data_IF_602527532188
#
_entry.id   IF_602527532188
#
_cell.length_a   1.000
_cell.length_b   1.000
_cell.length_c   1.000
_cell.angle_alpha   90.00
_cell.angle_beta   90.00
_cell.angle_gamma   90.00
#
_symmetry.space_group_name_H-M   'P 1'
#
loop_
_entity.id
_entity.type
_entity.pdbx_description
1 polymer ?
#
# COMPACT_ATOMS: atom_id res chain seq x y z
N UNK A 1 -14.94 -8.22 -4.85
CA UNK A 1 -14.19 -7.25 -4.04
C UNK A 1 -12.82 -8.07 -3.66
N UNK A 2 -11.66 -7.66 -4.07
CA UNK A 2 -10.26 -8.15 -3.50
C UNK A 2 -9.52 -7.22 -2.43
N UNK A 3 -9.34 -8.35 -1.70
CA UNK A 3 -8.30 -7.32 -0.66
C UNK A 3 -7.12 -8.25 -0.53
N UNK A 4 -6.18 -6.81 -0.16
CA UNK A 4 -5.38 -7.00 -0.16
C UNK A 4 -4.07 -6.65 1.45
N UNK A 5 -3.39 -7.21 1.63
CA UNK A 5 -2.43 -7.42 2.48
C UNK A 5 -1.20 -6.08 2.47
N UNK A 6 -0.57 -6.18 3.36
CA UNK A 6 0.58 -5.08 3.08
C UNK A 6 1.55 -5.47 2.70
N UNK A 7 1.80 -7.28 2.09
CA UNK A 7 3.30 -7.15 1.60
C UNK A 7 2.70 -6.98 0.66
N UNK A 8 1.53 -7.13 -0.28
CA UNK A 8 0.87 -7.20 -1.47
C UNK A 8 0.76 -5.46 -2.09
N UNK A 9 0.52 -4.91 -0.89
CA UNK A 9 0.45 -3.18 -1.14
C UNK A 9 1.89 -2.99 -1.28
N UNK A 10 3.05 -3.80 -0.85
CA UNK A 10 4.87 -3.28 -0.98
C UNK A 10 4.82 -4.10 -2.51
N UNK A 11 4.28 -4.70 -2.98
CA UNK A 11 4.43 -5.18 -4.56
C UNK A 11 3.80 -4.12 -5.43
N UNK A 12 2.63 -3.88 -5.55
CA UNK A 12 1.91 -2.70 -5.97
C UNK A 12 2.51 -1.50 -6.14
N UNK A 13 3.15 -1.11 -5.14
CA UNK A 13 3.92 -0.06 -5.16
C UNK A 13 4.94 0.08 -5.77
N UNK A 14 5.68 -1.00 -6.34
CA UNK A 14 6.66 -1.18 -7.20
C UNK A 14 7.82 -2.19 -6.53
N UNK A 15 7.45 -2.98 -5.64
CA UNK A 15 8.36 -3.76 -4.95
C UNK A 15 9.06 -3.14 -4.06
N UNK A 16 8.40 -1.97 -3.28
CA UNK A 16 9.02 -1.78 -1.87
C UNK A 16 9.40 -2.07 -0.59
N UNK A 17 10.05 -1.97 0.13
CA UNK A 17 10.31 -2.39 1.51
C UNK A 17 9.02 -2.11 1.69
N UNK A 18 9.20 -3.09 2.98
CA UNK A 18 7.94 -3.43 4.04
C UNK A 18 7.60 -1.95 4.80
N UNK A 19 8.69 -1.56 5.50
CA UNK A 19 8.79 -0.95 5.94
C UNK A 19 8.28 0.85 5.25
N UNK A 20 8.77 0.86 4.15
CA UNK A 20 7.92 1.84 3.09
C UNK A 20 6.79 1.64 2.89
N UNK A 21 6.22 0.33 2.50
CA UNK A 21 5.05 0.25 2.46
C UNK A 21 4.25 0.72 3.76
N UNK A 22 4.80 0.61 4.67
CA UNK A 22 4.30 0.54 6.22
C UNK A 22 3.75 2.31 6.33
N UNK A 23 4.96 3.04 5.84
CA UNK A 23 4.79 4.20 5.74
C UNK A 23 3.64 4.97 5.21
N UNK A 24 3.52 4.49 3.99
CA UNK A 24 2.72 5.02 3.06
C UNK A 24 1.69 5.06 3.29
N UNK A 25 1.39 3.51 3.31
CA UNK A 25 -0.28 3.03 3.94
C UNK A 25 -0.58 3.96 5.41
N UNK A 26 0.07 4.66 6.05
CA UNK A 26 0.02 5.39 7.40
C UNK A 26 -0.19 6.81 7.16
N UNK A 27 -0.32 7.49 5.65
CA UNK A 27 -0.63 8.74 5.19
C UNK A 27 -2.31 9.27 5.32
N UNK A 28 -2.46 9.99 5.50
CA UNK A 28 -3.30 10.49 5.49
C UNK A 28 -4.55 10.45 4.00
N UNK A 29 -4.03 10.95 2.97
CA UNK A 29 -4.39 10.24 2.03
C UNK A 29 -4.58 8.61 1.50
N UNK A 30 -4.13 7.88 1.83
CA UNK A 30 -4.18 6.34 1.83
C UNK A 30 -5.66 5.92 2.57
N UNK A 31 -5.91 5.35 1.50
CA UNK A 31 -7.23 4.85 1.32
C UNK A 31 -7.39 4.09 2.74
N UNK A 32 -8.68 4.12 4.19
CA UNK A 32 -8.29 3.18 5.64
C UNK A 32 -8.38 1.78 5.14
N UNK A 33 -8.01 0.70 6.00
CA UNK A 33 -8.03 -0.35 5.60
C UNK A 33 -9.19 -1.19 6.44
N UNK A 34 -10.20 -1.90 5.41
CA UNK A 34 -11.36 -1.75 5.73
C UNK A 34 -11.87 -2.98 6.28
N UNK A 35 -10.65 -4.19 7.03
CA UNK A 35 -11.31 -4.50 7.96
C UNK A 35 -9.72 -5.15 9.04
N UNK A 36 -9.69 -5.82 9.69
CA UNK A 36 -8.31 -6.79 10.25
C UNK A 36 -8.56 -8.02 10.61
N UNK A 37 -7.39 -8.66 10.58
CA UNK A 37 -8.05 -10.81 10.55
C UNK A 37 -6.45 -10.86 11.77
N UNK A 38 -6.42 -12.09 12.01
CA UNK A 38 -5.88 -12.63 13.31
C UNK A 38 -5.57 -11.76 14.25
N UNK A 39 -6.90 -11.17 14.72
CA UNK A 39 -6.86 -10.25 16.05
C UNK A 39 -6.30 -8.84 16.28
N UNK A 40 -6.77 -8.47 14.52
CA UNK A 40 -6.29 -7.26 14.88
C UNK A 40 -4.47 -7.07 13.88
N UNK A 41 -4.17 -7.92 14.31
CA UNK A 41 -2.59 -8.36 13.82
C UNK A 41 -2.29 -7.66 12.16
N UNK A 42 -3.30 -7.93 11.46
CA UNK A 42 -3.02 -8.35 10.04
C UNK A 42 -4.15 -6.87 9.60
N UNK A 43 -3.93 -6.21 8.47
CA UNK A 43 -4.72 -5.20 7.93
C UNK A 43 -4.90 -5.55 6.63
N UNK A 44 -6.07 -5.53 6.36
CA UNK A 44 -6.68 -5.69 4.98
C UNK A 44 -7.31 -4.29 4.51
N UNK A 45 -7.13 -4.08 2.59
CA UNK A 45 -7.36 -3.18 2.26
C UNK A 45 -8.50 -3.59 1.21
N UNK A 46 -8.67 -2.56 0.41
CA UNK A 46 -9.68 -3.01 -0.84
C UNK A 46 -8.61 -2.47 -1.88
N UNK A 47 -8.32 -3.56 -2.67
CA UNK A 47 -7.72 -3.47 -3.83
C UNK A 47 -7.84 -2.47 -5.03
N UNK A 48 -9.31 -2.54 -5.26
CA UNK A 48 -9.19 -1.24 -6.26
C UNK A 48 -8.94 0.10 -5.32
N UNK A 49 -9.47 0.39 -4.15
CA UNK A 49 -9.13 1.80 -3.30
C UNK A 49 -7.59 1.81 -3.49
N UNK A 50 -6.65 1.23 -3.27
CA UNK A 50 -5.34 1.07 -3.16
C UNK A 50 -4.39 1.08 -4.80
N UNK A 51 -5.24 0.76 -5.49
CA UNK A 51 -5.07 1.08 -7.03
C UNK A 51 -5.50 2.42 -7.53
N UNK A 52 -6.83 2.76 -6.91
CA UNK A 52 -7.03 4.10 -7.72
C UNK A 52 -6.49 5.07 -6.96
N UNK A 53 -5.81 4.96 -5.82
CA UNK A 53 -4.57 5.90 -4.83
C UNK A 53 -2.99 5.87 -5.89
N UNK A 54 -2.53 4.46 -5.99
CA UNK A 54 -1.57 4.63 -6.57
C UNK A 54 -1.65 5.31 -8.33
N UNK A 55 -2.49 5.12 -8.82
CA UNK A 55 -2.55 5.63 -10.23
C UNK A 55 -2.99 7.21 -9.85
N UNK A 56 -3.23 7.57 -8.53
CA UNK A 56 -3.51 9.61 -8.83
C UNK A 56 -2.09 10.08 -7.91
N UNK A 57 -1.84 9.19 -7.37
CA UNK A 57 -0.69 9.97 -6.86
C UNK A 57 0.67 9.35 -6.98
N UNK A 58 0.72 8.34 -7.56
CA UNK A 58 2.36 7.64 -7.95
C UNK A 58 2.13 7.10 -9.49
N UNK A 59 1.64 7.73 -10.57
CA UNK A 59 1.52 7.21 -11.85
C UNK A 59 2.50 6.82 -12.76
N UNK A 60 3.59 6.97 -12.41
CA UNK A 60 4.57 6.98 -13.07
C UNK A 60 5.91 6.49 -12.01
N UNK A 61 5.68 5.83 -11.02
CA UNK A 61 6.25 5.71 -10.31
C UNK A 61 7.56 4.19 -10.63
N UNK A 62 8.65 4.80 -10.68
CA UNK A 62 9.52 3.50 -11.54
C UNK A 62 9.81 2.47 -10.23
N UNK A 63 10.23 1.16 -10.69
CA UNK A 63 10.48 0.44 -9.66
C UNK A 63 11.54 0.67 -8.64
N UNK A 64 11.15 0.46 -7.59
CA UNK A 64 11.91 0.78 -6.59
C UNK A 64 12.55 1.87 -6.11
N UNK A 65 12.00 2.85 -6.67
CA UNK A 65 12.41 4.37 -6.43
C UNK A 65 11.84 4.73 -5.48
N UNK A 66 10.93 4.50 -4.68
CA UNK A 66 10.90 5.32 -3.23
C UNK A 66 11.77 4.49 -2.31
N UNK A 67 12.03 3.50 -2.69
CA UNK A 67 13.50 2.75 -1.49
C UNK A 67 14.44 3.79 -1.64
N UNK A 68 14.66 4.37 -2.51
CA UNK A 68 16.09 5.28 -2.76
C UNK A 68 15.82 6.73 -2.36
N UNK A 69 14.90 6.71 -1.58
CA UNK A 69 14.77 8.29 -1.49
C UNK A 69 14.95 8.48 -0.50
N UNK A 70 15.65 8.00 -0.04
CA UNK A 70 16.24 8.48 1.21
C UNK A 70 16.98 7.98 1.69
#
# INVERSE_FOLDING_TARGET
>A
MRLVALSDIADMLGGVSRTRATEITNRATFPAPIDTVASGKVRVWDRAAVDTWIRRYRPNQPRGADDDER
#
